data_IF_767406796200
#
_entry.id   IF_767406796200
#
_cell.length_a   1.000
_cell.length_b   1.000
_cell.length_c   1.000
_cell.angle_alpha   90.00
_cell.angle_beta   90.00
_cell.angle_gamma   90.00
#
_symmetry.space_group_name_H-M   'P 1'
#
loop_
_entity.id
_entity.type
_entity.pdbx_description
1 polymer ?
#
# COMPACT_ATOMS: atom_id res chain seq x y z
N UNK A 1 -37.05 15.93 13.33
CA UNK A 1 -35.76 16.28 12.82
C UNK A 1 -34.92 15.27 13.91
N UNK A 2 -34.62 14.27 13.27
CA UNK A 2 -33.84 13.35 14.57
C UNK A 2 -32.45 12.77 14.04
N UNK A 3 -31.52 14.51 14.73
CA UNK A 3 -30.49 14.47 15.34
C UNK A 3 -29.78 13.33 15.22
N UNK A 4 -29.36 12.79 15.00
CA UNK A 4 -28.53 11.13 15.28
C UNK A 4 -26.83 11.76 15.38
N UNK A 5 -26.86 11.77 17.33
CA UNK A 5 -25.40 11.67 17.70
C UNK A 5 -24.74 11.00 16.92
N UNK A 6 -23.53 11.63 16.90
CA UNK A 6 -22.70 11.40 15.92
C UNK A 6 -21.65 10.66 16.95
N UNK A 7 -21.55 8.91 16.79
CA UNK A 7 -21.15 8.36 18.01
C UNK A 7 -19.51 8.63 17.92
N UNK A 8 -19.19 9.30 19.02
CA UNK A 8 -17.78 9.66 18.80
C UNK A 8 -16.82 7.86 19.29
N UNK A 9 -15.42 7.72 18.34
CA UNK A 9 -15.36 6.52 18.58
C UNK A 9 -14.44 6.37 19.74
N UNK A 10 -14.44 4.91 20.39
CA UNK A 10 -14.24 5.04 21.66
C UNK A 10 -12.52 5.42 21.63
N UNK A 11 -11.78 5.45 22.65
CA UNK A 11 -10.52 5.90 22.70
C UNK A 11 -9.54 4.94 22.57
N UNK A 12 -9.89 3.60 22.50
CA UNK A 12 -9.02 2.13 21.77
C UNK A 12 -8.84 2.57 20.41
N UNK A 13 -9.93 3.06 19.84
CA UNK A 13 -9.56 3.23 18.26
C UNK A 13 -8.60 4.33 17.93
N UNK A 14 -8.74 5.57 18.87
CA UNK A 14 -7.73 6.59 18.55
C UNK A 14 -6.18 6.00 18.74
N UNK A 15 -6.35 5.60 20.07
CA UNK A 15 -4.69 4.52 20.56
C UNK A 15 -4.12 3.82 19.61
N UNK A 16 -5.33 3.30 18.46
CA UNK A 16 -5.39 1.81 17.45
C UNK A 16 -4.51 2.75 16.30
N UNK A 17 -5.38 4.10 16.51
CA UNK A 17 -4.34 4.64 14.50
C UNK A 17 -3.05 5.46 15.66
N UNK A 18 -2.81 6.03 16.25
CA UNK A 18 -1.89 6.60 16.95
C UNK A 18 -0.67 5.41 16.65
N UNK A 19 -0.48 4.51 16.90
CA UNK A 19 0.38 3.25 16.84
C UNK A 19 0.74 3.07 15.47
N UNK A 20 0.03 3.11 14.76
CA UNK A 20 0.16 2.84 12.93
C UNK A 20 0.98 3.91 12.35
N UNK A 21 0.83 5.54 12.72
CA UNK A 21 1.66 6.47 12.24
C UNK A 21 3.10 5.93 12.85
N UNK A 22 3.20 5.45 14.15
CA UNK A 22 4.76 5.22 14.46
C UNK A 22 5.08 4.12 13.89
N UNK A 23 4.47 2.97 13.33
CA UNK A 23 4.91 1.90 12.88
C UNK A 23 5.01 2.01 11.61
N UNK A 24 4.40 2.73 10.43
CA UNK A 24 4.19 3.30 9.70
C UNK A 24 6.16 4.19 9.08
N UNK A 25 6.30 5.38 10.35
CA UNK A 25 7.68 5.52 10.63
C UNK A 25 8.68 4.78 10.63
N UNK A 26 8.97 3.60 11.60
CA UNK A 26 9.79 2.35 11.45
C UNK A 26 9.95 1.72 10.10
N UNK A 27 8.81 1.54 9.57
CA UNK A 27 8.75 0.64 8.30
C UNK A 27 9.52 1.48 7.18
N UNK A 28 9.42 2.22 7.30
CA UNK A 28 9.82 3.20 6.14
C UNK A 28 11.68 4.04 6.19
N UNK A 29 11.55 4.00 7.94
CA UNK A 29 12.98 4.84 7.83
C UNK A 29 14.01 3.75 8.63
N UNK A 30 13.39 2.61 9.29
CA UNK A 30 14.54 1.45 9.78
C UNK A 30 14.28 0.40 9.22
N UNK A 31 13.47 -0.38 9.00
CA UNK A 31 13.22 -1.54 7.91
C UNK A 31 13.48 -1.43 6.60
N UNK A 32 13.26 -0.37 6.00
CA UNK A 32 13.90 -0.05 4.33
C UNK A 32 15.33 -0.34 4.49
N UNK A 33 16.49 0.82 5.51
CA UNK A 33 17.79 0.66 5.37
C UNK A 33 18.24 -0.63 6.46
N UNK A 34 17.79 -1.31 7.31
CA UNK A 34 17.81 -2.42 7.94
C UNK A 34 18.10 -4.04 7.08
N UNK A 35 16.70 -3.92 5.88
CA UNK A 35 16.75 -4.64 4.99
C UNK A 35 17.60 -4.42 3.41
N UNK A 36 17.62 -3.45 3.47
CA UNK A 36 18.67 -3.10 1.97
C UNK A 36 20.37 -3.31 2.54
N UNK A 37 20.66 -3.38 3.66
CA UNK A 37 21.70 -3.76 4.08
C UNK A 37 22.18 -5.30 4.17
N UNK A 38 20.89 -5.84 4.82
CA UNK A 38 20.93 -7.34 5.48
C UNK A 38 20.77 -8.39 4.29
N UNK A 39 19.91 -7.67 2.78
CA UNK A 39 19.67 -8.48 1.90
C UNK A 39 18.02 -9.14 2.05
N UNK A 40 17.42 -9.01 3.11
CA UNK A 40 16.26 -9.65 3.21
C UNK A 40 15.70 -8.88 4.53
N UNK A 41 14.41 -9.53 4.30
CA UNK A 41 13.42 -8.77 5.51
C UNK A 41 13.16 -9.93 6.44
N UNK A 42 13.27 -9.65 8.26
CA UNK A 42 13.29 -10.57 8.68
C UNK A 42 11.62 -11.18 8.99
N UNK A 43 11.30 -12.55 9.46
CA UNK A 43 10.03 -12.73 9.85
C UNK A 43 9.02 -11.70 10.25
N UNK A 44 10.06 -10.80 11.24
CA UNK A 44 9.26 -9.83 12.17
C UNK A 44 9.40 -8.44 11.79
N UNK A 45 10.08 -8.44 10.60
CA UNK A 45 9.82 -7.32 9.91
C UNK A 45 8.79 -7.27 9.06
N UNK A 46 8.90 -8.41 8.27
CA UNK A 46 7.60 -8.76 7.44
C UNK A 46 6.23 -8.86 8.11
N UNK A 47 6.21 -9.48 9.14
CA UNK A 47 5.18 -9.60 9.18
C UNK A 47 4.46 -8.08 10.34
N UNK A 48 5.30 -7.21 10.61
CA UNK A 48 4.98 -5.68 10.86
C UNK A 48 4.66 -5.36 10.10
N UNK A 49 5.06 -5.21 8.85
CA UNK A 49 4.33 -4.97 7.62
C UNK A 49 3.41 -5.34 7.41
N UNK A 50 2.90 -6.39 7.51
CA UNK A 50 1.30 -7.22 6.87
C UNK A 50 0.38 -6.78 8.34
N UNK A 51 1.00 -6.86 9.15
CA UNK A 51 0.18 -6.10 10.76
C UNK A 51 -0.14 -4.31 10.07
N UNK A 52 0.62 -3.64 9.70
CA UNK A 52 0.39 -1.97 9.42
C UNK A 52 -0.42 -2.06 7.98
N UNK A 53 -0.45 -2.98 7.09
CA UNK A 53 -1.22 -3.00 5.93
C UNK A 53 -2.93 -3.31 6.10
N UNK A 54 -3.04 -4.73 6.62
CA UNK A 54 -4.39 -5.51 6.55
C UNK A 54 -4.85 -5.68 7.98
N UNK A 55 -6.33 -5.67 8.37
CA UNK A 55 -6.86 -6.11 9.40
C UNK A 55 -6.89 -7.53 8.85
N UNK A 56 -6.42 -8.06 7.49
CA UNK A 56 -6.61 -9.58 7.54
C UNK A 56 -5.75 -10.58 7.80
N UNK A 57 -5.24 -10.27 8.53
CA UNK A 57 -3.42 -10.90 8.64
C UNK A 57 -3.30 -11.64 9.97
N UNK A 58 -4.49 -12.14 10.76
CA UNK A 58 -4.31 -12.85 11.80
C UNK A 58 -3.96 -14.27 11.85
N UNK A 59 -4.49 -14.58 10.51
CA UNK A 59 -4.91 -16.08 10.12
C UNK A 59 -2.96 -16.13 9.44
N UNK A 60 -2.25 -15.19 8.95
CA UNK A 60 -0.85 -15.85 8.37
C UNK A 60 0.03 -15.32 9.96
N UNK A 61 0.03 -14.49 10.88
CA UNK A 61 0.45 -14.99 11.76
C UNK A 61 0.43 -15.48 12.88
N UNK A 62 -0.92 -16.15 13.04
CA UNK A 62 -1.09 -16.95 13.94
C UNK A 62 -0.54 -18.68 12.89
N UNK A 63 -0.79 -18.45 11.74
CA UNK A 63 -0.01 -19.71 11.25
C UNK A 63 1.35 -19.84 11.31
N UNK A 64 2.43 -18.77 11.59
CA UNK A 64 3.23 -19.16 11.64
C UNK A 64 4.23 -19.81 11.67
N UNK A 65 5.03 -20.90 11.01
CA UNK A 65 6.29 -21.74 11.41
C UNK A 65 7.39 -21.57 11.01
N UNK A 66 8.23 -22.17 11.64
CA UNK A 66 9.65 -22.41 10.78
C UNK A 66 9.78 -22.11 8.64
N UNK A 67 8.76 -23.31 8.43
CA UNK A 67 9.27 -23.27 7.12
C UNK A 67 8.33 -22.17 6.45
N UNK A 68 7.25 -21.64 6.65
CA UNK A 68 6.81 -19.95 6.15
C UNK A 68 7.84 -18.56 6.95
N UNK A 69 8.53 -19.10 8.14
CA UNK A 69 9.54 -17.79 8.08
C UNK A 69 10.94 -18.31 7.08
N UNK A 70 11.20 -19.36 6.77
CA UNK A 70 11.97 -19.27 6.01
C UNK A 70 11.93 -18.91 3.99
N UNK A 71 10.03 -19.49 3.59
CA UNK A 71 9.67 -18.73 2.81
C UNK A 71 9.91 -16.95 2.38
N UNK A 72 9.76 -16.49 3.83
CA UNK A 72 9.54 -15.03 3.85
C UNK A 72 11.02 -14.94 3.66
N UNK A 73 11.71 -15.39 4.32
CA UNK A 73 13.44 -14.68 3.92
C UNK A 73 14.52 -14.77 2.71
N UNK A 74 13.48 -16.33 2.15
CA UNK A 74 14.19 -16.41 1.35
C UNK A 74 12.75 -15.49 -0.38
N UNK A 75 12.05 -15.32 -0.30
CA UNK A 75 11.15 -14.44 -1.30
C UNK A 75 11.88 -13.55 -1.36
N UNK A 76 12.28 -12.40 0.44
CA UNK A 76 12.12 -10.97 0.36
C UNK A 76 13.95 -11.09 -0.08
N UNK A 77 15.05 -12.05 0.05
CA UNK A 77 16.20 -12.04 -0.44
C UNK A 77 15.86 -12.01 -2.12
N UNK A 78 15.20 -12.46 -2.73
CA UNK A 78 15.05 -12.63 -4.28
C UNK A 78 14.54 -11.32 -5.25
N UNK A 79 13.45 -10.62 -4.02
CA UNK A 79 12.97 -9.27 -4.19
C UNK A 79 14.12 -8.58 -4.00
N UNK A 80 14.94 -8.49 -3.28
CA UNK A 80 16.05 -7.51 -2.49
C UNK A 80 17.38 -7.46 -3.66
N UNK A 81 17.40 -8.91 -4.19
CA UNK A 81 18.35 -9.01 -5.00
C UNK A 81 17.88 -8.61 -6.90
N UNK A 82 18.44 -7.21 -7.18
CA UNK A 82 17.85 -6.96 -8.80
C UNK A 82 18.85 -8.08 -9.69
N UNK A 83 19.73 -8.75 -9.30
CA UNK A 83 20.37 -9.66 -10.46
C UNK A 83 19.70 -11.11 -10.22
N UNK A 84 18.21 -11.35 -9.44
CA UNK A 84 17.39 -12.36 -8.79
C UNK A 84 15.89 -12.00 -9.68
N UNK A 85 15.63 -10.52 -9.74
CA UNK A 85 14.59 -9.96 -10.11
C UNK A 85 14.39 -8.67 -10.50
N UNK A 86 14.13 -8.36 -11.54
CA UNK A 86 15.04 -7.29 -12.39
C UNK A 86 13.32 -6.38 -12.53
N UNK A 87 12.10 -6.98 -12.58
CA UNK A 87 11.01 -6.23 -13.08
C UNK A 87 10.30 -6.61 -11.46
N UNK A 88 9.30 -5.07 -11.76
CA UNK A 88 7.98 -5.12 -10.79
C UNK A 88 7.54 -6.67 -10.64
N UNK A 89 6.74 -7.27 -11.89
CA UNK A 89 5.91 -8.40 -11.77
C UNK A 89 6.87 -9.73 -11.39
N UNK A 90 8.37 -10.14 -11.53
CA UNK A 90 8.85 -10.92 -11.09
C UNK A 90 9.07 -10.76 -9.20
N UNK A 91 9.34 -9.34 -9.07
CA UNK A 91 9.04 -9.32 -7.63
C UNK A 91 7.95 -9.29 -6.81
N UNK A 92 6.74 -9.03 -7.62
CA UNK A 92 5.30 -9.45 -7.32
C UNK A 92 5.09 -10.96 -6.77
N UNK A 93 5.44 -11.73 -8.42
CA UNK A 93 5.35 -13.04 -8.02
C UNK A 93 6.01 -14.09 -7.40
N UNK A 94 7.43 -13.62 -6.67
CA UNK A 94 7.98 -14.23 -5.81
C UNK A 94 7.51 -14.19 -4.27
N UNK A 95 6.85 -13.16 -4.05
CA UNK A 95 5.87 -12.13 -2.78
C UNK A 95 4.61 -13.50 -2.77
N UNK A 96 4.11 -13.73 -3.80
CA UNK A 96 2.57 -14.21 -3.83
C UNK A 96 2.67 -15.76 -3.71
N UNK A 97 4.00 -16.46 -3.98
CA UNK A 97 4.02 -17.72 -3.46
C UNK A 97 4.55 -17.87 -2.09
N UNK A 98 4.12 -16.85 -1.15
CA UNK A 98 3.70 -17.17 0.12
C UNK A 98 2.57 -17.40 0.42
N UNK A 99 2.33 -18.16 1.48
CA UNK A 99 0.54 -18.88 1.08
C UNK A 99 0.19 -17.54 2.03
N UNK A 100 -0.96 -17.30 1.82
CA UNK A 100 -1.91 -15.79 2.60
C UNK A 100 -1.39 -14.57 1.97
N UNK A 101 -0.34 -14.45 0.81
CA UNK A 101 0.39 -13.14 0.71
C UNK A 101 -0.55 -12.78 -0.86
N UNK A 102 -1.32 -12.10 -0.32
CA UNK A 102 -2.23 -11.43 -1.97
C UNK A 102 -1.60 -10.01 -2.46
N UNK A 103 -2.32 -9.58 -3.49
CA UNK A 103 -1.24 -8.55 -3.95
C UNK A 103 -1.30 -7.55 -3.26
N UNK A 104 -2.53 -6.76 -2.40
CA UNK A 104 -2.29 -5.86 -1.64
C UNK A 104 -1.03 -5.56 -0.51
N UNK A 105 -0.92 -7.18 0.37
CA UNK A 105 0.10 -7.39 1.10
C UNK A 105 1.82 -7.43 0.64
N UNK A 106 1.23 -8.08 -0.70
CA UNK A 106 2.76 -7.77 -1.40
C UNK A 106 3.46 -6.45 -1.59
N UNK A 107 2.30 -5.51 -2.03
CA UNK A 107 2.83 -4.27 -2.57
C UNK A 107 3.44 -3.41 -1.69
N UNK A 108 2.79 -3.89 -0.10
CA UNK A 108 3.38 -3.12 0.80
C UNK A 108 4.72 -3.75 1.13
N UNK A 109 5.33 -4.67 1.05
CA UNK A 109 6.23 -5.13 1.19
C UNK A 109 7.09 -4.63 0.46
N UNK A 110 7.26 -4.48 -0.76
CA UNK A 110 7.82 -3.97 -2.42
C UNK A 110 7.77 -2.25 -1.96
N UNK A 111 6.80 -1.38 -1.17
CA UNK A 111 7.01 0.07 -0.89
C UNK A 111 7.72 0.15 0.52
N UNK A 112 7.80 -0.97 1.06
CA UNK A 112 8.62 -0.73 2.16
C UNK A 112 10.15 -0.99 2.00
N UNK A 113 10.44 -2.28 0.86
CA UNK A 113 11.81 -2.46 0.75
C UNK A 113 12.04 -1.63 -0.95
N UNK A 114 11.54 -0.80 -0.94
CA UNK A 114 12.02 0.28 -2.54
C UNK A 114 10.77 1.39 -2.28
N UNK A 115 11.44 2.09 -1.55
CA UNK A 115 10.14 3.30 -1.08
C UNK A 115 9.64 4.24 -2.27
N UNK A 116 11.27 4.46 -3.04
CA UNK A 116 11.26 5.22 -4.16
C UNK A 116 10.62 4.56 -5.63
N UNK A 117 10.52 3.34 -5.69
CA UNK A 117 10.26 3.03 -6.50
C UNK A 117 8.70 2.44 -6.72
N UNK A 118 8.18 2.04 -5.47
CA UNK A 118 6.99 1.25 -5.46
C UNK A 118 6.06 2.11 -4.17
N UNK A 119 4.56 2.18 -5.14
CA UNK A 119 3.55 2.36 -4.26
C UNK A 119 2.94 1.47 -3.37
N UNK A 120 2.28 2.17 -2.32
CA UNK A 120 1.32 0.89 -1.71
C UNK A 120 -0.11 0.56 -2.17
N UNK A 121 -0.81 -0.22 -2.59
CA UNK A 121 -1.99 -0.77 -3.44
C UNK A 121 -2.95 -0.50 -2.39
N UNK A 122 -3.80 1.04 -2.43
CA UNK A 122 -4.46 1.47 -1.30
C UNK A 122 -5.97 1.23 -1.83
N UNK A 123 -7.40 0.85 -1.61
CA UNK A 123 -8.37 1.10 -1.82
C UNK A 123 -9.22 2.38 -2.72
N UNK A 124 -8.72 3.43 -1.20
CA UNK A 124 -8.91 4.49 -1.10
C UNK A 124 -8.50 5.58 -2.55
N UNK A 125 -7.65 5.30 -2.22
CA UNK A 125 -6.47 5.86 -3.48
C UNK A 125 -6.82 5.21 -4.91
N UNK A 126 -6.77 4.22 -4.78
CA UNK A 126 -7.35 3.64 -6.34
C UNK A 126 -8.97 3.69 -6.56
N UNK A 127 -9.75 3.74 -5.53
CA UNK A 127 -11.07 4.71 -6.03
C UNK A 127 -11.43 5.89 -6.53
N UNK A 128 -10.55 6.87 -5.74
CA UNK A 128 -9.71 8.27 -6.04
C UNK A 128 -9.83 8.17 -7.49
N UNK A 129 -8.62 7.51 -8.23
CA UNK A 129 -8.14 7.30 -9.38
C UNK A 129 -9.13 7.08 -10.39
N UNK A 130 -9.81 6.14 -10.31
CA UNK A 130 -11.27 5.45 -10.89
C UNK A 130 -11.74 6.62 -11.13
N UNK A 131 -12.41 7.56 -10.07
CA UNK A 131 -13.31 8.26 -10.22
C UNK A 131 -13.04 9.24 -11.28
N UNK A 132 -11.44 10.23 -11.33
CA UNK A 132 -11.22 11.02 -11.78
C UNK A 132 -10.45 10.29 -13.64
N UNK A 133 -11.00 9.58 -13.44
CA UNK A 133 -10.41 8.63 -14.76
C UNK A 133 -11.67 8.57 -15.34
N UNK A 134 -12.83 8.13 -14.59
CA UNK A 134 -14.53 8.19 -15.09
C UNK A 134 -14.43 9.89 -15.84
N UNK A 135 -14.22 10.96 -14.74
CA UNK A 135 -14.63 12.42 -15.26
C UNK A 135 -13.64 12.78 -16.73
N UNK A 136 -13.11 12.04 -17.64
CA UNK A 136 -11.89 12.05 -18.10
C UNK A 136 -10.79 13.24 -18.05
N UNK A 137 -10.67 12.98 -16.72
CA UNK A 137 -9.72 14.43 -16.24
C UNK A 137 -8.16 13.40 -15.77
N UNK A 138 -7.75 12.02 -15.82
CA UNK A 138 -6.88 11.35 -15.87
C UNK A 138 -6.42 11.70 -17.42
N UNK A 139 -5.39 12.14 -18.06
CA UNK A 139 -5.16 12.17 -19.22
C UNK A 139 -4.31 10.86 -19.49
N UNK A 140 -4.44 10.86 -20.84
CA UNK A 140 -3.69 9.65 -21.54
C UNK A 140 -2.27 9.39 -21.16
N UNK A 141 -1.32 10.55 -20.65
CA UNK A 141 -0.18 10.56 -20.42
C UNK A 141 0.05 9.77 -19.39
N UNK A 142 -0.49 9.83 -18.43
CA UNK A 142 -0.81 9.33 -16.58
C UNK A 142 -1.51 7.64 -16.78
N UNK A 143 -2.45 7.67 -17.64
CA UNK A 143 -2.88 6.45 -17.82
C UNK A 143 -4.43 6.14 -17.63
N UNK A 144 -4.75 5.03 -16.98
CA UNK A 144 -6.60 5.09 -16.61
C UNK A 144 -6.76 3.88 -15.87
N UNK A 145 -7.56 4.29 -14.94
CA UNK A 145 -8.16 2.67 -14.00
C UNK A 145 -9.55 2.44 -14.26
N UNK A 146 -9.52 1.53 -15.48
CA UNK A 146 -10.69 0.99 -15.85
C UNK A 146 -12.39 0.58 -14.36
N UNK A 147 -12.06 0.18 -13.86
CA UNK A 147 -12.76 -1.02 -12.84
C UNK A 147 -13.24 0.07 -11.12
N UNK A 148 -14.19 0.19 -10.86
CA UNK A 148 -14.33 0.57 -9.02
C UNK A 148 -13.14 -0.24 -8.00
N UNK A 149 -12.86 -1.20 -8.36
CA UNK A 149 -12.03 -1.99 -7.55
C UNK A 149 -11.27 -2.52 -8.41
N UNK A 150 -10.00 -3.13 -7.65
CA UNK A 150 -8.64 -3.66 -8.12
C UNK A 150 -9.33 -5.20 -8.10
N UNK A 151 -9.55 -6.51 -9.52
CA UNK A 151 -9.84 -8.00 -9.51
C UNK A 151 -9.32 -8.36 -8.57
N UNK A 152 -10.15 -9.81 -8.57
CA UNK A 152 -9.95 -10.29 -7.73
C UNK A 152 -9.28 -11.55 -8.44
N UNK A 153 -9.36 -11.83 -9.93
CA UNK A 153 -8.53 -12.85 -10.62
C UNK A 153 -7.10 -12.26 -10.45
N UNK A 154 -6.52 -13.23 -10.18
CA UNK A 154 -4.92 -12.98 -9.78
C UNK A 154 -4.26 -12.50 -11.06
N UNK A 155 -4.18 -12.98 -12.06
CA UNK A 155 -3.67 -12.03 -13.67
C UNK A 155 -4.24 -10.30 -14.01
N UNK A 156 -5.18 -10.35 -13.31
CA UNK A 156 -5.97 -8.83 -13.63
C UNK A 156 -5.66 -7.88 -12.81
N UNK A 157 -5.18 -8.76 -11.23
CA UNK A 157 -5.07 -7.98 -10.02
C UNK A 157 -3.51 -7.65 -10.55
N UNK A 158 -2.62 -8.33 -10.88
CA UNK A 158 -1.44 -7.96 -11.20
C UNK A 158 -1.36 -6.70 -11.95
N UNK A 159 -1.99 -6.84 -13.41
CA UNK A 159 -1.96 -6.01 -14.18
C UNK A 159 -2.27 -4.63 -13.22
N UNK A 160 -3.38 -4.78 -12.96
CA UNK A 160 -4.09 -3.65 -12.22
C UNK A 160 -3.31 -2.85 -11.48
N UNK A 161 -2.63 -3.25 -10.25
CA UNK A 161 -1.34 -2.92 -9.51
C UNK A 161 -0.06 -2.21 -10.26
N UNK A 162 0.18 -3.21 -11.77
CA UNK A 162 1.34 -2.54 -12.70
C UNK A 162 1.01 -1.16 -12.73
N UNK A 163 -0.50 -1.44 -13.70
CA UNK A 163 -0.51 0.25 -14.20
C UNK A 163 -0.89 1.30 -12.68
N UNK A 164 -1.12 0.79 -11.57
CA UNK A 164 -1.81 1.74 -10.53
C UNK A 164 -0.06 2.31 -10.14
N UNK A 165 0.54 1.29 -10.31
CA UNK A 165 1.98 1.97 -9.71
C UNK A 165 2.58 2.45 -10.70
N UNK A 166 2.61 2.68 -12.14
CA UNK A 166 2.84 3.43 -13.06
C UNK A 166 2.21 5.07 -12.83
N UNK A 167 0.84 4.89 -12.68
CA UNK A 167 0.14 5.86 -12.57
C UNK A 167 0.48 6.58 -11.66
N UNK A 168 0.69 6.14 -10.26
CA UNK A 168 1.13 6.42 -9.02
C UNK A 168 2.73 7.65 -8.93
N UNK A 169 3.48 6.70 -9.39
CA UNK A 169 5.27 6.73 -9.86
C UNK A 169 5.35 8.50 -10.38
N UNK A 170 4.51 8.37 -11.96
CA UNK A 170 4.11 9.67 -12.35
C UNK A 170 3.54 10.79 -11.74
N UNK A 171 2.42 10.34 -11.21
CA UNK A 171 1.50 11.34 -10.81
C UNK A 171 2.59 12.44 -9.56
N UNK A 172 3.71 11.38 -8.68
CA UNK A 172 4.04 11.77 -8.06
C UNK A 172 5.62 12.21 -8.40
N UNK A 173 6.33 12.09 -9.27
CA UNK A 173 7.29 13.07 -9.69
C UNK A 173 6.41 14.19 -10.05
N UNK A 174 5.13 13.92 -10.31
CA UNK A 174 5.21 15.41 -11.34
C UNK A 174 4.29 16.52 -9.68
N UNK A 175 3.61 15.64 -9.07
CA UNK A 175 3.02 16.84 -7.87
C UNK A 175 3.59 16.68 -6.75
N UNK A 176 4.74 16.28 -7.17
CA UNK A 176 5.89 16.31 -5.39
C UNK A 176 7.41 16.46 -5.74
N UNK A 177 7.22 16.90 -6.74
CA UNK A 177 8.65 17.08 -7.26
C UNK A 177 9.62 18.19 -5.90
N UNK A 178 9.40 18.59 -5.47
CA UNK A 178 9.94 19.37 -4.73
C UNK A 178 10.69 18.47 -3.20
N UNK A 179 9.85 17.44 -2.97
CA UNK A 179 10.27 16.51 -2.05
C UNK A 179 11.19 15.14 -2.65
N UNK A 180 11.71 14.41 -1.43
CA UNK A 180 12.88 13.72 -2.52
C UNK A 180 12.20 12.46 -2.73
N UNK A 181 12.78 12.31 -3.54
CA UNK A 181 11.75 10.59 -4.21
C UNK A 181 11.52 9.74 -3.29
N UNK A 182 12.23 9.42 -2.34
CA UNK A 182 12.03 8.16 -1.58
C UNK A 182 10.92 8.69 -0.68
N UNK A 183 10.45 10.03 -1.05
CA UNK A 183 9.38 10.42 0.03
C UNK A 183 8.28 10.31 -0.52
N UNK A 184 8.18 11.08 -1.99
CA UNK A 184 7.16 11.24 -3.09
C UNK A 184 6.07 9.87 -2.72
N UNK A 185 6.07 8.68 -3.16
CA UNK A 185 5.37 7.81 -3.69
C UNK A 185 4.37 7.56 -2.27
N UNK A 186 4.97 7.73 -1.12
CA UNK A 186 4.20 7.27 -0.11
C UNK A 186 3.61 8.66 0.31
N UNK A 187 4.00 9.89 0.16
CA UNK A 187 3.19 11.03 0.34
C UNK A 187 1.92 11.17 -0.09
N UNK A 188 2.61 10.58 -1.33
CA UNK A 188 0.70 10.83 -2.68
C UNK A 188 0.02 9.90 -2.13
N UNK A 189 0.43 8.64 -1.64
CA UNK A 189 -0.53 7.48 -1.28
C UNK A 189 -1.50 7.83 -0.31
N UNK A 190 -0.66 8.75 0.50
CA UNK A 190 -1.55 9.80 2.18
C UNK A 190 -2.46 10.60 1.88
N UNK A 191 -1.62 11.60 0.47
CA UNK A 191 -2.48 12.57 0.34
C UNK A 191 -4.22 12.33 -0.34
N UNK A 192 -4.00 11.58 -0.99
CA UNK A 192 -5.13 10.75 -2.35
C UNK A 192 -5.86 10.00 -1.10
N UNK A 193 -5.43 9.32 -0.23
CA UNK A 193 -6.05 8.96 1.35
C UNK A 193 -6.97 9.83 1.58
N UNK A 194 -6.10 10.83 1.91
CA UNK A 194 -6.91 12.40 2.19
C UNK A 194 -7.84 13.19 1.48
N UNK A 195 -7.76 13.02 0.86
CA UNK A 195 -8.52 13.71 -0.13
C UNK A 195 -9.51 13.16 -0.35
N UNK A 196 -9.74 12.10 -0.62
CA UNK A 196 -10.60 10.91 -0.83
C UNK A 196 -11.67 10.80 0.64
N UNK A 197 -11.33 11.03 1.57
CA UNK A 197 -11.94 11.14 3.35
C UNK A 197 -12.18 12.64 3.31
N UNK A 198 -11.91 13.39 2.88
CA UNK A 198 -12.39 15.13 2.93
C UNK A 198 -13.49 14.92 2.38
N UNK A 199 -13.14 14.20 1.17
CA UNK A 199 -14.76 15.08 0.18
C UNK A 199 -15.61 13.91 0.48
N UNK A 200 -15.66 12.36 1.11
CA UNK A 200 -16.33 12.11 2.01
C UNK A 200 -17.19 13.13 3.08
N UNK A 201 -16.38 13.32 4.01
CA UNK A 201 -16.57 14.65 5.18
C UNK A 201 -17.47 15.70 4.40
N UNK A 202 -16.78 16.76 3.30
CA UNK A 202 -17.94 17.74 2.83
C UNK A 202 -19.00 17.43 2.58
N UNK A 203 -19.32 15.95 2.15
CA UNK A 203 -20.59 15.42 1.72
C UNK A 203 -21.77 15.08 2.65
N UNK A 204 -20.85 14.46 3.62
CA UNK A 204 -21.55 14.05 4.89
C UNK A 204 -22.17 15.33 5.52
N UNK A 205 -21.26 16.62 5.87
CA UNK A 205 -21.24 18.19 6.20
C UNK A 205 -22.76 18.57 5.68
N UNK A 206 -22.77 18.63 4.21
CA UNK A 206 -23.39 18.89 3.10
C UNK A 206 -25.16 17.98 3.33
N UNK A 207 -25.01 16.89 3.63
CA UNK A 207 -26.37 16.04 4.20
C UNK A 207 -26.71 16.12 5.82
N UNK A 208 -26.42 17.34 6.24
CA UNK A 208 -26.60 17.64 7.60
C UNK A 208 -27.36 18.51 7.60
N UNK A 209 -27.09 19.82 6.65
CA UNK A 209 -27.80 20.84 6.67
C UNK A 209 -29.14 20.40 5.81
#
# INVERSE_FOLDING_TARGET
MDGKMVEIPKPTKFRYFAKRYDLEWLLFNRFHKAASVRGFLTPKEFFTVVSWRADLTKDLIKKSNVKLREKIRAATRDVLDDGVTKTLREKLERLLQIRGVGIPVASAVLAVCFPDRYAVLDPRAWHFLYKWSKKGQLNRQWGSIKHKTVSTDKNQALRDYLNYNRILSRLADYALEDLPRSKRLRNLNKALWAFESEMKMRRFLRGLK
#
